data_IF_470183875210
#
_entry.id   IF_470183875210
#
_cell.length_a   1.000
_cell.length_b   1.000
_cell.length_c   1.000
_cell.angle_alpha   90.00
_cell.angle_beta   90.00
_cell.angle_gamma   90.00
#
_symmetry.space_group_name_H-M   'P 1'
#
loop_
_entity.id
_entity.type
_entity.pdbx_description
1 polymer ?
#
# COMPACT_ATOMS: atom_id res chain seq x y z
N UNK A 1 -11.71 16.66 -5.54
CA UNK A 1 -10.54 17.20 -4.65
C UNK A 1 -11.24 17.76 -3.41
N UNK A 2 -11.28 17.36 -2.15
CA UNK A 2 -11.93 17.95 -0.57
C UNK A 2 -11.06 19.45 -0.71
N UNK A 3 -11.88 20.02 -0.09
CA UNK A 3 -11.33 21.32 0.25
C UNK A 3 -11.49 21.53 2.10
N UNK A 4 -9.93 21.80 2.46
CA UNK A 4 -9.66 21.72 3.62
C UNK A 4 -9.32 23.22 4.37
N UNK A 5 -10.12 23.53 4.83
CA UNK A 5 -9.61 24.55 6.78
C UNK A 5 -8.95 24.27 7.91
N UNK A 6 -8.01 24.05 7.38
CA UNK A 6 -7.28 23.71 8.87
C UNK A 6 -7.07 24.78 10.21
N UNK A 7 -8.25 25.70 10.18
CA UNK A 7 -8.41 26.46 10.96
C UNK A 7 -9.22 25.48 11.95
N UNK A 8 -9.21 25.46 13.27
CA UNK A 8 -10.17 25.11 14.48
C UNK A 8 -9.91 23.85 14.85
N UNK A 9 -10.46 23.41 16.43
CA UNK A 9 -10.09 22.13 16.64
C UNK A 9 -10.26 21.23 15.79
N UNK A 10 -9.31 20.57 15.88
CA UNK A 10 -9.41 18.74 15.32
C UNK A 10 -9.46 18.25 15.90
N UNK A 11 -9.82 16.94 16.68
CA UNK A 11 -10.19 15.74 17.31
C UNK A 11 -8.16 15.55 17.74
N UNK A 12 -8.42 16.01 19.48
CA UNK A 12 -7.23 15.46 19.66
C UNK A 12 -6.61 14.45 19.60
N UNK A 13 -7.66 13.39 19.92
CA UNK A 13 -7.26 11.87 18.89
C UNK A 13 -6.53 11.63 17.55
N UNK A 14 -6.59 12.78 16.92
CA UNK A 14 -5.78 12.26 15.62
C UNK A 14 -4.35 12.62 15.54
N UNK A 15 -4.18 11.50 15.11
CA UNK A 15 -2.76 11.44 15.16
C UNK A 15 -1.75 10.99 13.60
N UNK A 16 -2.79 11.12 12.78
CA UNK A 16 -2.55 10.64 11.25
C UNK A 16 -3.07 11.66 10.06
N UNK A 17 -2.80 12.54 9.77
CA UNK A 17 -3.36 13.24 8.63
C UNK A 17 -2.68 13.06 7.43
N UNK A 18 -3.01 12.76 6.61
CA UNK A 18 -3.00 12.69 4.92
C UNK A 18 -4.20 13.62 3.82
N UNK A 19 -3.20 14.86 3.17
CA UNK A 19 -4.00 15.53 2.32
C UNK A 19 -3.23 15.74 0.72
N UNK A 20 -2.41 14.25 0.91
CA UNK A 20 -2.03 14.27 -0.63
C UNK A 20 -2.98 14.63 -1.68
N UNK A 21 -4.37 14.73 -1.66
CA UNK A 21 -5.43 15.28 -2.95
C UNK A 21 -6.42 16.46 -2.24
N UNK A 22 -5.91 16.60 -1.09
CA UNK A 22 -6.42 17.78 -1.01
C UNK A 22 -6.16 19.48 -1.39
N UNK A 23 -7.16 20.40 -1.17
CA UNK A 23 -6.99 21.32 -1.76
C UNK A 23 -6.75 22.47 -0.60
N UNK A 24 -5.68 22.45 0.33
CA UNK A 24 -5.81 23.74 1.26
C UNK A 24 -6.27 24.91 1.10
N UNK A 25 -7.05 25.06 1.86
CA UNK A 25 -7.74 26.97 1.89
C UNK A 25 -6.79 27.51 2.71
N UNK A 26 -6.27 27.22 4.68
CA UNK A 26 -5.96 27.89 5.18
C UNK A 26 -4.77 26.72 6.03
N UNK A 27 -3.59 27.49 5.89
CA UNK A 27 -2.66 26.37 6.47
C UNK A 27 -2.21 26.95 8.05
N UNK A 28 -2.88 28.43 8.14
CA UNK A 28 -1.48 29.28 9.06
C UNK A 28 -1.49 28.12 10.80
N UNK A 29 -2.98 27.63 10.71
CA UNK A 29 -2.51 26.87 12.07
C UNK A 29 -2.08 25.09 12.07
N UNK A 30 -1.34 25.06 10.82
CA UNK A 30 -0.94 23.70 10.85
C UNK A 30 0.47 23.10 11.43
N UNK A 31 1.07 24.02 12.05
CA UNK A 31 2.25 23.65 13.34
C UNK A 31 1.49 23.93 14.90
N UNK A 32 0.15 23.73 15.06
CA UNK A 32 -0.46 23.57 15.96
C UNK A 32 -1.16 22.29 16.14
N UNK A 33 -0.84 21.38 15.20
CA UNK A 33 -1.64 20.35 15.16
C UNK A 33 -0.20 19.09 16.25
N UNK A 34 0.20 19.57 16.90
CA UNK A 34 1.61 18.96 17.88
C UNK A 34 1.13 17.74 17.91
N UNK A 35 0.07 17.17 18.24
CA UNK A 35 -0.55 15.95 18.50
C UNK A 35 -0.02 14.67 17.25
N UNK A 36 0.34 15.10 15.94
CA UNK A 36 0.39 14.45 15.14
C UNK A 36 1.52 13.69 14.82
N UNK A 37 1.76 12.52 14.64
CA UNK A 37 2.59 11.41 14.65
C UNK A 37 3.02 11.51 13.19
N UNK A 38 2.39 11.33 12.23
CA UNK A 38 1.79 10.96 10.70
C UNK A 38 1.72 12.10 9.79
N UNK A 39 2.28 12.68 9.08
CA UNK A 39 2.21 14.03 8.27
C UNK A 39 2.26 13.31 6.34
N UNK A 40 1.04 13.48 5.78
CA UNK A 40 1.53 13.48 4.28
C UNK A 40 0.95 14.63 3.84
N UNK A 41 2.13 15.57 2.92
CA UNK A 41 1.58 17.25 2.71
C UNK A 41 0.67 17.18 1.36
N UNK A 42 0.02 17.98 0.92
CA UNK A 42 -0.45 17.78 -0.89
C UNK A 42 0.82 18.11 -1.47
N UNK A 43 0.44 17.88 -2.90
CA UNK A 43 1.55 18.53 -3.56
C UNK A 43 1.43 19.99 -4.01
N UNK A 44 2.68 20.57 -3.98
CA UNK A 44 2.31 22.19 -3.58
C UNK A 44 4.07 22.93 -3.48
N UNK A 45 4.23 23.99 -3.25
CA UNK A 45 5.40 24.92 -2.73
C UNK A 45 5.81 24.08 -1.15
N UNK A 46 7.08 23.35 -1.17
CA UNK A 46 6.98 22.67 0.39
C UNK A 46 7.26 23.85 1.09
N UNK A 47 8.63 24.86 0.81
CA UNK A 47 8.89 25.40 1.31
C UNK A 47 7.65 26.63 2.32
N UNK A 48 6.27 26.61 1.91
CA UNK A 48 5.59 27.25 2.85
C UNK A 48 4.94 26.40 3.85
N UNK A 49 5.89 25.18 4.13
CA UNK A 49 5.66 24.46 5.18
C UNK A 49 6.70 24.18 6.37
N UNK A 50 7.92 24.91 6.10
CA UNK A 50 9.01 24.28 6.83
C UNK A 50 9.23 25.21 7.80
N UNK A 51 8.27 26.47 8.30
CA UNK A 51 8.49 26.69 9.93
C UNK A 51 7.29 26.61 10.66
N UNK A 52 6.58 25.77 9.77
CA UNK A 52 5.10 25.25 10.65
C UNK A 52 5.48 23.55 10.88
N UNK A 53 6.43 23.00 10.49
CA UNK A 53 6.79 21.39 10.71
C UNK A 53 7.73 21.49 11.47
N UNK A 54 8.43 22.70 12.05
CA UNK A 54 10.00 22.83 12.73
C UNK A 54 9.15 22.46 14.06
N UNK A 55 7.82 23.24 14.60
CA UNK A 55 6.80 23.61 15.53
C UNK A 55 6.70 21.88 16.14
N UNK A 56 6.02 20.99 15.25
CA UNK A 56 5.50 19.69 15.04
C UNK A 56 6.44 18.54 15.82
N UNK A 57 7.05 18.83 16.94
CA UNK A 57 8.09 17.95 17.28
C UNK A 57 7.96 16.83 17.86
N UNK A 58 5.91 15.92 17.69
CA UNK A 58 6.40 14.63 17.51
C UNK A 58 6.23 13.68 16.51
N UNK A 59 6.34 14.45 15.48
CA UNK A 59 6.31 13.71 13.70
C UNK A 59 7.27 12.76 14.08
N UNK A 60 6.71 11.75 13.63
CA UNK A 60 8.16 10.26 13.48
C UNK A 60 8.04 9.74 11.52
N UNK A 61 7.01 10.29 11.34
CA UNK A 61 6.83 10.18 9.72
C UNK A 61 6.06 11.36 9.12
N UNK A 62 6.70 11.24 8.07
CA UNK A 62 6.96 12.59 7.07
C UNK A 62 6.68 12.58 5.69
N UNK A 63 5.68 12.50 4.75
CA UNK A 63 5.76 12.50 3.39
C UNK A 63 5.01 13.55 2.61
N UNK A 64 6.33 14.10 2.11
CA UNK A 64 5.96 15.41 0.84
C UNK A 64 6.67 15.05 -0.48
N UNK A 65 6.04 15.62 -1.19
CA UNK A 65 6.92 16.29 -2.45
C UNK A 65 7.67 17.52 -2.52
N UNK A 66 8.89 17.06 -3.23
CA UNK A 66 9.71 18.07 -3.57
C UNK A 66 9.46 18.35 -5.36
N UNK A 67 9.92 19.62 -5.57
CA UNK A 67 10.17 20.21 -6.52
C UNK A 67 11.70 20.28 -6.74
N UNK A 68 12.32 19.67 -8.00
CA UNK A 68 14.02 19.49 -7.98
C UNK A 68 14.27 21.01 -7.65
N UNK A 69 14.03 22.54 -7.07
CA UNK A 69 14.82 23.53 -7.28
C UNK A 69 15.31 23.78 -5.88
N UNK A 70 15.05 23.06 -4.89
CA UNK A 70 15.63 23.73 -3.43
C UNK A 70 15.77 23.02 -2.62
N UNK A 71 17.42 23.12 -2.47
CA UNK A 71 18.16 22.56 -0.98
C UNK A 71 18.08 22.83 0.33
N UNK A 72 17.11 23.77 0.78
CA UNK A 72 16.33 24.32 1.82
C UNK A 72 15.04 23.75 2.29
N UNK A 73 14.66 22.56 0.84
CA UNK A 73 13.60 21.70 1.66
C UNK A 73 13.09 20.92 2.39
N UNK A 74 14.83 20.39 3.11
CA UNK A 74 14.43 19.49 3.67
C UNK A 74 15.20 19.35 5.51
N UNK A 75 15.94 21.28 5.30
CA UNK A 75 15.71 22.12 6.76
C UNK A 75 15.31 22.01 7.49
N UNK A 76 13.72 21.55 7.68
CA UNK A 76 12.56 21.16 8.48
C UNK A 76 13.15 19.94 9.21
N UNK A 77 13.27 18.90 9.26
CA UNK A 77 14.18 17.92 9.60
C UNK A 77 15.28 18.09 10.93
N UNK A 78 15.51 19.50 11.18
CA UNK A 78 16.33 20.13 11.78
C UNK A 78 15.60 20.04 13.62
N UNK A 79 14.65 20.76 13.05
CA UNK A 79 13.42 20.88 13.96
C UNK A 79 12.65 19.54 14.78
N UNK A 80 12.86 18.31 13.71
CA UNK A 80 12.26 16.75 14.23
C UNK A 80 13.53 15.91 14.31
N UNK A 81 14.22 15.99 14.92
CA UNK A 81 14.92 15.01 15.65
C UNK A 81 14.70 13.24 15.49
N UNK A 82 13.57 13.50 15.91
CA UNK A 82 13.23 12.25 16.17
C UNK A 82 12.59 11.18 15.30
N UNK A 83 12.74 11.84 13.94
CA UNK A 83 11.75 11.46 12.70
C UNK A 83 12.49 10.18 12.40
N UNK A 84 11.40 9.05 12.40
CA UNK A 84 12.21 7.27 11.82
C UNK A 84 11.91 7.13 10.34
N UNK A 85 10.65 7.77 9.91
CA UNK A 85 10.10 7.69 8.55
C UNK A 85 10.67 9.12 7.83
N UNK A 86 10.95 9.05 6.44
CA UNK A 86 10.74 9.81 5.36
C UNK A 86 10.30 9.25 4.13
N UNK A 87 9.67 10.11 4.06
CA UNK A 87 8.81 9.76 2.11
C UNK A 87 8.87 10.57 1.40
N UNK A 88 9.68 10.73 0.45
CA UNK A 88 9.93 11.88 -0.47
C UNK A 88 9.44 11.61 -2.13
N UNK A 89 8.55 12.05 -2.38
CA UNK A 89 7.96 12.15 -3.71
C UNK A 89 8.68 12.91 -4.52
N UNK A 90 8.69 12.70 -5.89
CA UNK A 90 9.37 13.99 -6.99
C UNK A 90 8.54 13.98 -8.11
N UNK A 91 8.13 15.54 -8.35
CA UNK A 91 7.35 15.95 -8.88
C UNK A 91 8.05 16.27 -10.45
N UNK A 92 7.57 15.97 -11.88
CA UNK A 92 7.89 16.07 -13.00
C UNK A 92 8.37 17.92 -13.44
N UNK A 93 8.29 18.66 -12.71
CA UNK A 93 7.70 20.27 -13.13
C UNK A 93 8.61 21.09 -13.14
N UNK A 94 9.89 20.66 -13.90
CA UNK A 94 11.23 21.22 -14.35
C UNK A 94 12.04 20.57 -15.67
N UNK A 95 11.95 21.22 -16.64
CA UNK A 95 13.22 21.10 -17.37
C UNK A 95 14.50 20.75 -17.14
N UNK A 96 14.97 19.88 -16.54
CA UNK A 96 16.27 19.57 -16.19
C UNK A 96 16.49 18.37 -14.91
N UNK A 97 17.91 18.05 -15.05
CA UNK A 97 18.28 16.45 -14.44
C UNK A 97 17.87 17.05 -12.99
N UNK A 98 16.66 16.63 -12.20
CA UNK A 98 16.86 17.02 -10.66
C UNK A 98 17.90 16.06 -10.18
N UNK A 99 18.49 16.72 -9.66
CA UNK A 99 19.44 16.12 -8.16
C UNK A 99 19.23 16.14 -7.56
N UNK A 100 18.33 15.28 -6.36
CA UNK A 100 18.04 15.05 -5.31
C UNK A 100 18.94 14.96 -4.06
N UNK A 101 19.35 16.35 -3.32
CA UNK A 101 20.51 15.99 -2.35
C UNK A 101 19.63 15.83 -1.20
N UNK A 102 20.49 14.45 -0.59
CA UNK A 102 20.06 14.35 0.86
C UNK A 102 21.18 14.77 1.68
N UNK A 103 21.97 15.17 1.66
CA UNK A 103 22.98 16.23 2.58
C UNK A 103 22.12 16.27 3.57
N UNK A 104 21.17 17.36 3.49
CA UNK A 104 20.69 18.03 4.80
C UNK A 104 19.79 16.95 6.11
N UNK A 105 20.01 15.73 5.38
CA UNK A 105 19.04 14.38 6.20
C UNK A 105 20.53 14.51 7.03
N UNK A 106 21.57 14.04 6.30
CA UNK A 106 23.04 13.47 7.39
C UNK A 106 23.54 15.04 7.69
N UNK A 107 23.47 15.67 7.32
CA UNK A 107 23.74 17.35 8.32
C UNK A 107 22.69 17.70 9.78
N UNK A 108 21.94 16.84 9.44
CA UNK A 108 20.97 16.67 10.91
C UNK A 108 21.05 15.66 11.80
N UNK A 109 21.85 14.86 11.22
CA UNK A 109 21.92 13.32 12.14
C UNK A 109 20.96 12.70 12.58
N UNK A 110 19.55 12.62 12.05
CA UNK A 110 18.49 11.69 12.52
C UNK A 110 18.92 10.47 12.58
N UNK A 111 18.94 10.79 14.28
CA UNK A 111 19.18 9.27 14.85
C UNK A 111 18.39 8.16 14.89
N UNK A 112 17.25 8.33 14.39
CA UNK A 112 16.54 7.36 14.58
C UNK A 112 15.50 6.42 13.06
N UNK A 113 15.64 7.52 12.16
CA UNK A 113 16.10 7.27 10.69
C UNK A 113 15.84 5.68 10.33
N UNK A 114 14.72 4.94 9.90
CA UNK A 114 14.67 3.67 9.69
C UNK A 114 14.30 3.52 8.84
N UNK A 115 13.23 4.66 8.26
CA UNK A 115 12.65 3.97 6.62
C UNK A 115 12.33 5.50 5.86
N UNK A 116 13.68 5.17 5.19
CA UNK A 116 13.73 5.64 3.89
C UNK A 116 12.81 5.60 2.12
N UNK A 117 11.82 6.66 2.05
CA UNK A 117 10.89 6.08 0.37
C UNK A 117 11.17 7.23 -0.17
N UNK A 118 11.77 7.06 -1.41
CA UNK A 118 12.02 8.02 -2.63
C UNK A 118 11.22 7.24 -3.95
N UNK A 119 10.45 8.14 -4.49
CA UNK A 119 8.79 7.83 -4.90
C UNK A 119 9.14 8.85 -6.37
N UNK A 120 9.53 8.44 -7.36
CA UNK A 120 9.76 9.72 -8.72
C UNK A 120 7.86 9.09 -9.27
N UNK A 121 7.66 10.52 -9.80
CA UNK A 121 6.67 9.92 -10.56
C UNK A 121 7.17 9.39 -12.01
N UNK A 122 5.94 8.68 -12.85
CA UNK A 122 6.40 7.36 -14.05
C UNK A 122 6.76 8.65 -15.50
N UNK A 123 7.89 8.37 -15.91
CA UNK A 123 8.39 9.04 -17.02
C UNK A 123 9.41 10.18 -16.52
N UNK A 124 9.60 10.37 -15.36
CA UNK A 124 10.64 11.30 -14.04
C UNK A 124 11.67 10.51 -13.86
N UNK A 125 12.82 10.45 -14.93
CA UNK A 125 14.00 10.18 -15.07
C UNK A 125 14.88 10.87 -13.72
N UNK A 126 14.54 11.48 -12.52
CA UNK A 126 14.97 12.05 -11.95
C UNK A 126 16.65 11.04 -11.14
N UNK A 127 17.78 11.27 -11.38
CA UNK A 127 19.03 11.10 -10.28
C UNK A 127 19.61 11.46 -9.59
N UNK A 128 19.40 10.28 -8.59
CA UNK A 128 19.14 10.52 -7.23
C UNK A 128 20.82 10.04 -6.68
N UNK A 129 21.34 11.41 -5.70
CA UNK A 129 22.82 10.98 -4.95
C UNK A 129 22.18 10.69 -3.41
N UNK A 130 22.76 9.36 -3.75
CA UNK A 130 21.63 8.68 -2.29
C UNK A 130 23.22 8.21 -1.55
N UNK A 131 24.46 7.88 -1.88
CA UNK A 131 25.48 7.54 -1.76
C UNK A 131 25.92 8.14 -0.41
N UNK A 132 25.65 9.39 0.22
CA UNK A 132 26.02 9.57 1.87
C UNK A 132 25.49 9.11 2.08
N UNK A 133 24.03 9.30 2.13
CA UNK A 133 23.01 8.77 2.80
C UNK A 133 22.55 7.68 2.92
N UNK A 134 23.00 6.88 2.01
CA UNK A 134 23.09 5.44 2.72
C UNK A 134 24.33 4.92 3.81
N UNK A 135 25.19 5.57 3.19
CA UNK A 135 26.90 5.55 4.18
C UNK A 135 26.49 5.93 5.71
N UNK A 136 25.70 6.78 5.47
CA UNK A 136 25.54 7.79 7.00
C UNK A 136 24.28 6.43 7.73
N UNK A 137 23.26 6.54 6.88
CA UNK A 137 22.51 5.39 7.54
C UNK A 137 22.25 3.99 7.63
N UNK A 138 23.35 3.58 7.19
CA UNK A 138 23.71 2.03 6.76
C UNK A 138 23.36 1.36 8.04
N UNK A 139 23.51 1.81 9.32
CA UNK A 139 22.95 0.34 10.41
C UNK A 139 21.89 1.14 11.46
N UNK A 140 21.11 1.85 10.65
CA UNK A 140 19.85 2.18 11.62
C UNK A 140 18.92 2.11 10.15
N UNK A 141 19.35 2.28 8.71
CA UNK A 141 18.40 1.93 7.97
C UNK A 141 17.63 0.17 8.42
N UNK A 142 16.05 0.48 8.31
CA UNK A 142 15.40 -1.15 8.48
C UNK A 142 14.58 -1.57 6.77
N UNK A 143 13.76 -0.35 6.46
CA UNK A 143 13.11 -0.28 4.90
C UNK A 143 13.82 0.82 3.83
N UNK A 144 13.48 0.42 3.07
CA UNK A 144 14.28 1.26 1.80
C UNK A 144 13.35 0.86 1.18
N UNK A 145 12.84 2.14 -0.07
CA UNK A 145 12.11 2.21 -1.26
C UNK A 145 12.46 2.72 -2.13
N UNK A 146 12.48 1.73 -3.04
CA UNK A 146 13.02 3.06 -4.63
C UNK A 146 11.66 2.69 -5.74
N UNK A 147 11.23 3.87 -6.14
CA UNK A 147 10.38 3.44 -7.18
C UNK A 147 10.47 4.41 -8.48
N UNK A 148 10.44 4.30 -9.19
CA UNK A 148 10.57 5.26 -10.84
C UNK A 148 11.89 6.45 -10.60
N UNK A 149 12.82 5.41 -10.14
CA UNK A 149 14.24 6.76 -9.86
C UNK A 149 15.22 5.88 -11.02
N UNK A 150 16.18 7.10 -10.83
CA UNK A 150 17.69 6.44 -12.00
C UNK A 150 18.74 6.24 -10.78
N UNK A 151 19.27 5.65 -10.36
CA UNK A 151 20.50 6.08 -9.05
C UNK A 151 21.84 6.03 -10.32
N UNK A 152 22.92 6.92 -9.73
CA UNK A 152 23.97 6.89 -9.73
C UNK A 152 25.39 5.97 -9.51
N UNK A 153 26.13 5.46 -10.47
CA UNK A 153 27.20 4.65 -10.20
C UNK A 153 27.92 5.10 -8.70
N UNK A 154 27.28 5.43 -7.59
CA UNK A 154 28.51 5.63 -6.41
C UNK A 154 27.01 5.26 -5.44
N UNK A 155 25.96 5.94 -6.26
CA UNK A 155 24.30 5.13 -4.74
C UNK A 155 24.41 3.63 -5.53
N UNK A 156 24.46 3.44 -6.02
CA UNK A 156 24.37 1.44 -6.56
C UNK A 156 25.98 0.69 -5.71
N UNK A 157 26.87 1.36 -6.24
CA UNK A 157 27.50 0.61 -5.01
C UNK A 157 27.57 1.07 -3.59
N UNK A 158 27.14 2.11 -2.87
CA UNK A 158 26.29 2.09 -1.56
C UNK A 158 25.43 1.37 -1.24
N UNK A 159 24.48 0.88 -1.89
CA UNK A 159 23.90 -0.24 -1.81
C UNK A 159 23.90 -1.10 -0.66
N UNK A 160 25.20 -1.77 -1.37
CA UNK A 160 26.23 -3.10 -0.75
C UNK A 160 25.58 -2.99 0.55
N UNK A 161 25.87 -1.56 1.34
CA UNK A 161 26.34 -1.09 2.52
C UNK A 161 24.65 -1.58 3.44
N UNK A 162 23.32 -1.69 3.10
CA UNK A 162 22.20 -1.69 3.71
C UNK A 162 21.96 -3.55 3.63
N UNK A 163 22.49 -4.03 2.85
CA UNK A 163 22.04 -5.39 3.53
C UNK A 163 22.80 -6.30 4.27
N UNK A 164 23.24 -5.55 5.21
CA UNK A 164 23.19 -6.39 6.28
C UNK A 164 22.67 -5.90 7.79
N UNK A 165 21.90 -4.93 7.22
CA UNK A 165 20.54 -4.52 8.24
C UNK A 165 19.35 -4.32 7.97
N UNK A 166 19.04 -4.39 6.47
CA UNK A 166 17.75 -4.18 6.05
C UNK A 166 16.78 -5.23 6.17
N UNK A 167 15.78 -4.61 6.28
CA UNK A 167 14.39 -5.62 6.54
C UNK A 167 13.10 -5.67 5.36
N UNK A 168 13.08 -5.12 4.56
CA UNK A 168 12.75 -4.24 3.73
C UNK A 168 13.33 -3.57 2.31
N UNK A 169 13.21 -4.25 1.14
CA UNK A 169 13.05 -3.47 0.34
C UNK A 169 12.58 -3.41 -0.69
N UNK A 170 12.29 -2.33 -1.53
CA UNK A 170 11.25 -2.16 -2.48
C UNK A 170 12.20 -1.57 -3.73
N UNK A 171 12.48 -2.40 -4.78
CA UNK A 171 12.81 -1.69 -5.94
C UNK A 171 12.08 -1.80 -7.21
N UNK A 172 11.65 -1.05 -7.66
CA UNK A 172 10.07 -0.45 -8.93
C UNK A 172 10.61 0.53 -9.78
N UNK A 173 10.65 -0.07 -10.94
CA UNK A 173 10.20 0.80 -12.35
C UNK A 173 11.88 1.57 -12.34
N UNK A 174 13.09 1.31 -12.06
CA UNK A 174 14.25 1.64 -11.83
C UNK A 174 14.80 1.23 -13.18
N UNK A 175 14.88 2.40 -14.02
CA UNK A 175 15.37 1.61 -15.37
C UNK A 175 16.87 1.31 -15.90
N UNK A 176 17.45 1.97 -14.97
CA UNK A 176 19.39 1.63 -14.82
C UNK A 176 19.36 0.42 -13.75
N UNK A 177 18.52 -0.06 -13.38
CA UNK A 177 18.67 -1.30 -12.23
C UNK A 177 18.68 -2.74 -12.73
N UNK A 178 19.41 -3.48 -13.30
CA UNK A 178 19.18 -4.84 -13.18
C UNK A 178 19.66 -5.34 -12.49
N UNK A 179 18.79 -6.85 -11.71
CA UNK A 179 18.84 -7.08 -10.39
C UNK A 179 19.82 -8.12 -10.47
N UNK A 180 20.38 -8.77 -11.30
CA UNK A 180 21.71 -9.85 -11.44
C UNK A 180 22.58 -8.50 -11.23
N UNK A 181 22.93 -7.60 -11.27
CA UNK A 181 23.51 -6.30 -11.19
C UNK A 181 23.92 -5.86 -9.58
N UNK A 182 22.68 -5.42 -9.16
CA UNK A 182 22.51 -5.92 -7.65
C UNK A 182 23.24 -6.77 -6.95
N UNK A 183 22.58 -7.91 -7.23
CA UNK A 183 23.37 -9.93 -6.88
C UNK A 183 24.84 -9.73 -6.72
N UNK A 184 25.47 -9.89 -8.22
CA UNK A 184 26.28 -9.95 -8.15
C UNK A 184 27.87 -8.91 -7.53
N UNK A 185 26.98 -7.46 -7.20
CA UNK A 185 27.20 -6.54 -6.42
C UNK A 185 27.44 -6.98 -4.98
N UNK A 186 26.66 -7.92 -4.27
CA UNK A 186 26.50 -8.64 -3.07
C UNK A 186 27.57 -9.40 -2.66
N UNK A 187 28.18 -9.99 -3.36
CA UNK A 187 29.49 -11.01 -3.50
C UNK A 187 29.36 -11.34 -1.43
N UNK A 188 28.21 -12.53 -1.46
CA UNK A 188 28.28 -13.22 -0.11
C UNK A 188 27.88 -12.42 1.14
N UNK A 189 27.53 -10.83 0.83
CA UNK A 189 26.77 -10.42 2.12
C UNK A 189 25.14 -10.20 2.11
N UNK A 190 24.81 -11.98 1.88
CA UNK A 190 23.35 -12.35 1.31
C UNK A 190 22.70 -12.00 3.25
N UNK A 191 21.52 -10.96 3.28
CA UNK A 191 21.11 -10.35 4.14
C UNK A 191 20.00 -11.30 4.66
N UNK A 192 20.22 -12.02 5.69
CA UNK A 192 19.89 -12.75 6.95
C UNK A 192 19.07 -12.35 7.78
N UNK A 193 18.81 -10.97 7.41
CA UNK A 193 17.72 -9.98 8.25
C UNK A 193 16.64 -9.55 7.57
N UNK A 194 16.74 -9.80 6.07
CA UNK A 194 15.63 -9.33 5.03
C UNK A 194 14.52 -10.15 4.78
N UNK A 195 13.18 -9.36 6.01
CA UNK A 195 11.80 -10.14 5.30
C UNK A 195 10.80 -10.03 4.41
N UNK A 196 10.78 -8.69 4.02
CA UNK A 196 10.43 -7.97 2.66
C UNK A 196 11.37 -8.01 1.17
N UNK A 197 10.48 -8.55 0.33
CA UNK A 197 11.40 -8.16 -1.27
C UNK A 197 10.13 -7.51 -2.30
N UNK A 198 10.01 -6.58 -2.53
CA UNK A 198 8.84 -6.45 -3.81
C UNK A 198 9.53 -5.86 -4.97
N UNK A 199 10.44 -6.13 -5.84
CA UNK A 199 10.98 -5.98 -7.04
C UNK A 199 9.64 -6.30 -8.15
N UNK A 200 9.05 -4.62 -8.79
CA UNK A 200 8.36 -4.70 -9.18
C UNK A 200 8.91 -3.87 -11.13
N UNK A 201 8.56 -4.03 -11.99
CA UNK A 201 9.51 -3.82 -13.36
C UNK A 201 10.88 -3.58 -13.78
N UNK A 202 11.34 -4.92 -12.99
CA UNK A 202 13.08 -4.69 -12.69
C UNK A 202 13.30 -6.32 -13.53
N UNK A 203 13.59 -6.27 -14.51
CA UNK A 203 14.53 -7.51 -15.05
C UNK A 203 14.89 -8.09 -13.94
N UNK A 204 14.35 -9.82 -13.91
CA UNK A 204 14.72 -10.94 -12.87
C UNK A 204 15.26 -11.92 -13.36
N UNK A 205 16.60 -12.51 -13.94
CA UNK A 205 16.86 -13.51 -14.66
C UNK A 205 16.50 -15.13 -14.37
N UNK A 206 16.75 -14.96 -12.84
CA UNK A 206 16.10 -15.80 -12.09
C UNK A 206 15.88 -16.00 -10.69
N UNK A 207 15.02 -16.68 -9.54
CA UNK A 207 15.02 -16.49 -8.42
C UNK A 207 15.99 -17.77 -7.17
N UNK A 208 17.39 -17.74 -7.93
CA UNK A 208 18.04 -18.59 -7.11
C UNK A 208 18.61 -17.96 -5.76
N UNK A 209 18.64 -16.54 -5.80
CA UNK A 209 19.55 -15.59 -4.82
C UNK A 209 18.41 -15.75 -3.67
N UNK A 210 16.85 -15.86 -3.76
CA UNK A 210 16.10 -16.29 -2.75
C UNK A 210 16.41 -17.22 -1.61
N UNK A 211 17.43 -18.15 -1.91
CA UNK A 211 17.64 -19.74 -1.28
C UNK A 211 18.71 -18.75 -0.12
N UNK A 212 19.56 -17.72 -0.12
CA UNK A 212 20.00 -16.92 1.04
C UNK A 212 19.05 -16.11 1.80
N UNK A 213 17.85 -16.35 1.94
CA UNK A 213 16.73 -15.17 2.23
C UNK A 213 16.30 -15.92 2.92
N UNK A 214 17.07 -16.75 4.33
CA UNK A 214 15.69 -17.60 5.16
C UNK A 214 15.18 -17.15 6.04
N UNK A 215 15.14 -15.83 6.04
CA UNK A 215 13.94 -15.15 7.08
C UNK A 215 12.63 -14.21 5.94
N UNK A 216 12.99 -14.88 4.60
CA UNK A 216 12.24 -13.28 4.20
C UNK A 216 10.39 -14.27 4.27
N UNK A 217 10.10 -13.57 4.77
CA UNK A 217 8.35 -13.64 5.14
C UNK A 217 7.59 -13.29 3.53
N UNK A 218 7.78 -11.54 2.64
CA UNK A 218 6.85 -11.72 1.94
C UNK A 218 8.21 -11.28 0.49
N UNK A 219 7.44 -12.13 -0.58
CA UNK A 219 8.55 -12.07 -2.06
C UNK A 219 7.30 -11.21 -2.36
N UNK A 220 7.20 -10.30 -3.48
CA UNK A 220 6.46 -9.89 -4.48
C UNK A 220 7.13 -9.44 -5.69
N UNK A 221 7.18 -10.26 -6.57
CA UNK A 221 7.77 -9.90 -8.21
C UNK A 221 6.99 -9.87 -9.13
N UNK A 222 6.79 -9.27 -10.42
CA UNK A 222 5.91 -9.13 -11.23
C UNK A 222 6.49 -9.74 -12.91
N UNK A 223 7.81 -9.76 -13.09
CA UNK A 223 8.17 -10.17 -13.89
C UNK A 223 9.34 -11.55 -13.79
N UNK A 224 8.80 -12.69 -13.50
CA UNK A 224 8.87 -13.67 -14.03
C UNK A 224 9.31 -14.41 -14.87
N UNK A 225 10.61 -15.02 -15.42
CA UNK A 225 11.45 -15.49 -16.71
C UNK A 225 10.35 -16.80 -17.03
N UNK A 226 9.88 -16.52 -18.39
CA UNK A 226 8.94 -17.10 -18.92
C UNK A 226 8.75 -18.76 -18.48
N UNK A 227 10.67 -19.47 -18.10
CA UNK A 227 10.33 -20.73 -17.46
C UNK A 227 10.67 -20.88 -15.77
N UNK A 228 9.62 -20.75 -14.79
CA UNK A 228 8.90 -20.31 -13.84
C UNK A 228 9.99 -21.52 -12.66
N UNK A 229 10.62 -21.84 -12.31
CA UNK A 229 11.36 -22.63 -11.20
C UNK A 229 11.02 -22.31 -9.87
N UNK A 230 10.09 -22.89 -8.62
CA UNK A 230 10.00 -22.64 -7.67
C UNK A 230 10.92 -23.39 -6.82
N UNK A 231 11.48 -24.09 -7.45
CA UNK A 231 12.55 -25.13 -6.02
C UNK A 231 13.34 -24.29 -5.40
N UNK A 232 13.68 -23.19 -5.79
CA UNK A 232 14.39 -21.98 -4.40
C UNK A 232 13.43 -21.60 -3.90
N UNK A 233 11.91 -21.48 -3.71
CA UNK A 233 11.35 -21.31 -2.50
C UNK A 233 11.01 -22.21 -1.48
N UNK A 234 11.51 -23.64 -1.85
CA UNK A 234 11.13 -24.65 -0.57
C UNK A 234 12.26 -23.91 0.58
N UNK A 235 13.22 -23.15 0.38
CA UNK A 235 13.93 -22.72 1.62
C UNK A 235 13.06 -21.92 2.35
N UNK A 236 12.42 -21.36 1.94
CA UNK A 236 11.90 -20.07 2.65
C UNK A 236 10.30 -20.42 3.88
N UNK A 237 10.74 -21.47 4.95
CA UNK A 237 10.40 -21.81 5.84
C UNK A 237 9.45 -20.72 6.55
N UNK A 238 9.92 -19.63 6.27
CA UNK A 238 8.84 -18.17 6.85
C UNK A 238 8.20 -17.72 5.80
N UNK A 239 8.11 -18.09 4.34
CA UNK A 239 7.23 -17.12 3.75
C UNK A 239 5.92 -17.44 3.85
N UNK A 240 5.53 -16.47 4.00
CA UNK A 240 4.07 -15.97 4.25
C UNK A 240 3.16 -15.70 3.24
N UNK A 241 3.68 -14.56 2.60
CA UNK A 241 3.16 -14.10 0.89
C UNK A 241 4.00 -14.36 -0.26
N UNK A 242 3.78 -14.55 -1.24
CA UNK A 242 4.05 -14.87 -2.56
C UNK A 242 2.98 -14.08 -3.44
N UNK A 243 3.71 -13.20 -4.31
CA UNK A 243 2.83 -12.48 -5.66
C UNK A 243 3.85 -12.69 -6.58
N UNK A 244 3.81 -13.20 -7.63
CA UNK A 244 4.53 -13.86 -8.66
C UNK A 244 3.79 -13.39 -9.89
N UNK A 245 2.90 -12.58 -10.01
CA UNK A 245 2.66 -11.59 -11.33
C UNK A 245 1.73 -13.12 -11.76
N UNK A 246 1.38 -12.22 -13.23
CA UNK A 246 0.41 -13.28 -14.13
C UNK A 246 1.37 -14.68 -14.67
N UNK A 247 1.42 -15.70 -14.53
CA UNK A 247 1.88 -16.57 -15.57
C UNK A 247 0.88 -16.76 -16.84
N UNK A 248 1.42 -16.56 -17.64
CA UNK A 248 0.90 -17.00 -19.05
C UNK A 248 0.63 -18.26 -20.08
N UNK A 249 1.31 -19.01 -19.19
CA UNK A 249 1.96 -20.10 -20.00
C UNK A 249 1.74 -21.25 -18.68
N UNK A 250 0.36 -22.11 -18.66
CA UNK A 250 -0.03 -23.34 -17.77
C UNK A 250 -0.08 -24.05 -17.99
N UNK A 251 0.73 -24.90 -18.38
CA UNK A 251 0.67 -26.53 -19.18
C UNK A 251 0.67 -27.17 -17.49
N UNK A 252 0.69 -28.57 -18.50
CA UNK A 252 0.20 -29.56 -17.14
C UNK A 252 1.77 -29.81 -16.10
N UNK A 253 3.02 -29.45 -17.04
CA UNK A 253 3.86 -29.20 -16.08
C UNK A 253 4.48 -28.52 -15.10
N UNK A 254 3.45 -27.28 -15.11
CA UNK A 254 3.23 -26.71 -13.79
C UNK A 254 2.72 -27.22 -12.55
N UNK A 255 1.59 -28.19 -13.33
CA UNK A 255 1.42 -28.78 -11.71
C UNK A 255 2.08 -29.13 -10.66
N UNK A 256 3.90 -29.47 -11.05
CA UNK A 256 4.99 -29.79 -9.97
C UNK A 256 5.09 -28.69 -9.11
N UNK A 257 4.60 -27.74 -9.92
CA UNK A 257 5.40 -26.87 -9.09
C UNK A 257 4.56 -26.00 -8.43
N UNK A 258 3.26 -26.38 -8.32
CA UNK A 258 1.99 -26.32 -7.18
C UNK A 258 2.35 -26.73 -5.77
N UNK A 259 2.97 -28.12 -6.06
CA UNK A 259 3.55 -29.32 -4.94
C UNK A 259 4.56 -28.22 -4.36
N UNK A 260 5.32 -27.63 -4.90
CA UNK A 260 6.73 -26.82 -3.94
C UNK A 260 5.64 -26.15 -3.16
N UNK A 261 4.63 -24.97 -3.83
CA UNK A 261 3.81 -24.27 -2.79
C UNK A 261 2.77 -25.01 -1.79
N UNK A 262 2.40 -25.63 -1.81
CA UNK A 262 1.17 -26.73 -0.57
C UNK A 262 2.59 -27.13 0.18
N UNK A 263 3.71 -26.96 0.29
CA UNK A 263 4.59 -27.67 1.23
C UNK A 263 5.21 -26.67 1.89
N UNK A 264 5.09 -25.25 1.89
CA UNK A 264 5.35 -24.30 2.20
C UNK A 264 4.62 -23.98 3.79
N UNK A 265 5.16 -24.16 4.88
CA UNK A 265 4.67 -24.47 5.93
C UNK A 265 3.82 -23.06 6.84
N UNK A 266 4.22 -22.07 6.37
CA UNK A 266 3.79 -20.60 6.65
C UNK A 266 3.18 -19.88 5.75
N UNK A 267 2.76 -20.35 4.23
CA UNK A 267 2.75 -19.59 3.46
C UNK A 267 0.45 -19.29 4.01
N UNK A 268 0.40 -18.00 4.04
CA UNK A 268 -1.24 -17.12 3.72
C UNK A 268 -1.54 -16.72 2.85
N UNK A 269 -0.82 -16.26 2.37
CA UNK A 269 -1.25 -15.31 0.72
C UNK A 269 -0.91 -15.69 -0.39
N UNK A 270 -1.64 -15.68 -1.34
CA UNK A 270 -1.08 -15.97 -2.41
C UNK A 270 -1.63 -15.86 -3.53
N UNK A 271 -1.10 -15.05 -4.19
CA UNK A 271 -1.91 -13.55 -5.53
C UNK A 271 -1.31 -14.64 -6.71
N UNK A 272 -2.26 -14.62 -7.72
CA UNK A 272 -2.44 -14.86 -8.56
C UNK A 272 -2.33 -16.48 -8.69
N UNK A 273 -3.42 -17.33 -8.38
CA UNK A 273 -3.16 -18.73 -8.19
C UNK A 273 -3.32 -18.93 -9.57
N UNK A 274 -3.22 -20.46 -10.06
CA UNK A 274 -3.03 -21.57 -11.02
C UNK A 274 -4.81 -21.75 -11.56
N UNK A 275 -5.08 -21.77 -12.59
CA UNK A 275 -6.53 -22.21 -13.22
C UNK A 275 -6.91 -23.43 -12.37
N UNK A 276 -7.99 -23.44 -11.78
CA UNK A 276 -8.12 -24.32 -10.72
C UNK A 276 -8.40 -25.85 -11.30
N UNK A 277 -8.88 -26.14 -12.57
CA UNK A 277 -8.56 -27.36 -12.60
C UNK A 277 -7.35 -28.32 -12.51
N UNK A 278 -6.28 -27.92 -11.77
CA UNK A 278 -4.78 -28.07 -11.60
C UNK A 278 -4.81 -28.13 -9.93
N UNK A 279 -5.93 -27.59 -9.06
CA UNK A 279 -5.67 -27.65 -7.90
C UNK A 279 -5.83 -28.43 -6.52
N UNK A 280 -5.60 -29.66 -7.09
CA UNK A 280 -5.55 -30.21 -5.80
C UNK A 280 -4.55 -30.12 -4.71
N UNK A 281 -3.33 -29.38 -4.87
CA UNK A 281 -2.45 -29.64 -3.40
C UNK A 281 -2.89 -28.55 -2.83
N UNK A 282 -3.51 -27.43 -3.71
CA UNK A 282 -3.74 -26.07 -2.69
C UNK A 282 -4.87 -26.59 -1.93
N UNK A 283 -5.61 -27.23 -1.83
CA UNK A 283 -6.76 -27.70 -0.36
C UNK A 283 -5.98 -28.11 0.48
N UNK A 284 -4.81 -28.50 0.52
CA UNK A 284 -3.82 -28.89 1.89
C UNK A 284 -3.09 -27.82 2.84
N UNK A 285 -3.52 -26.48 2.07
CA UNK A 285 -2.94 -25.48 2.60
C UNK A 285 -3.50 -25.12 3.80
N UNK A 286 -3.73 -25.70 5.02
CA UNK A 286 -4.18 -25.08 6.25
C UNK A 286 -4.72 -23.48 6.95
N UNK A 287 -3.16 -23.28 6.37
CA UNK A 287 -2.59 -21.87 6.23
C UNK A 287 -3.13 -20.77 5.74
N UNK A 288 -3.58 -21.12 4.40
CA UNK A 288 -4.03 -20.32 3.59
C UNK A 288 -5.03 -19.30 3.96
N UNK A 289 -4.85 -17.86 4.21
CA UNK A 289 -6.22 -16.94 4.81
C UNK A 289 -6.03 -15.84 3.28
N UNK A 290 -5.30 -15.93 2.76
CA UNK A 290 -5.64 -14.76 1.38
C UNK A 290 -5.78 -15.65 -0.10
N UNK A 291 -6.59 -15.61 -1.08
CA UNK A 291 -6.66 -15.69 -2.44
C UNK A 291 -6.85 -14.62 -3.18
N UNK A 292 -5.87 -14.37 -4.26
CA UNK A 292 -5.90 -13.04 -4.89
C UNK A 292 -6.00 -13.13 -6.58
N UNK A 293 -6.49 -12.37 -7.20
CA UNK A 293 -6.52 -12.45 -8.83
C UNK A 293 -6.30 -13.57 -9.70
N UNK A 294 -7.24 -13.93 -9.47
CA UNK A 294 -7.68 -15.74 -9.75
C UNK A 294 -7.73 -15.58 -11.54
N UNK A 295 -7.86 -15.92 -12.04
CA UNK A 295 -8.32 -16.07 -13.57
C UNK A 295 -10.27 -16.16 -13.68
N UNK A 296 -10.61 -16.71 -15.00
CA UNK A 296 -11.92 -16.73 -15.38
C UNK A 296 -13.22 -17.53 -14.45
N UNK A 297 -12.46 -18.53 -13.79
CA UNK A 297 -13.24 -19.44 -13.13
C UNK A 297 -12.75 -20.40 -11.80
N UNK A 298 -13.30 -19.93 -10.33
CA UNK A 298 -12.66 -20.56 -9.66
C UNK A 298 -13.98 -21.23 -8.87
N UNK A 299 -13.79 -22.47 -8.89
CA UNK A 299 -14.59 -23.28 -8.49
C UNK A 299 -14.12 -23.90 -6.91
N UNK A 300 -14.69 -23.07 -5.77
CA UNK A 300 -14.75 -22.90 -4.49
C UNK A 300 -15.33 -24.18 -3.70
N UNK A 301 -16.53 -24.78 -4.41
CA UNK A 301 -16.75 -25.59 -3.56
C UNK A 301 -16.42 -26.98 -3.08
N UNK A 302 -15.21 -27.19 -3.33
CA UNK A 302 -14.45 -28.09 -2.51
C UNK A 302 -13.36 -27.54 -1.46
N UNK A 303 -13.58 -26.37 -1.10
CA UNK A 303 -12.86 -25.99 -0.20
C UNK A 303 -13.43 -25.68 1.43
N UNK A 304 -13.75 -26.94 1.64
CA UNK A 304 -14.58 -27.13 3.04
C UNK A 304 -13.41 -26.96 3.94
N UNK A 305 -13.88 -26.12 5.20
CA UNK A 305 -13.03 -26.29 6.39
C UNK A 305 -11.82 -24.89 6.05
N UNK A 306 -11.78 -23.85 5.66
CA UNK A 306 -11.35 -22.98 5.38
C UNK A 306 -12.07 -22.01 5.75
N UNK A 307 -12.67 -21.64 7.47
CA UNK A 307 -13.20 -20.93 8.30
C UNK A 307 -12.69 -19.46 8.39
N UNK A 308 -11.03 -19.16 8.12
CA UNK A 308 -10.79 -18.19 7.78
C UNK A 308 -10.05 -17.73 6.37
N UNK A 309 -10.26 -17.82 5.52
CA UNK A 309 -10.32 -17.44 4.40
C UNK A 309 -11.19 -16.34 3.71
N UNK A 310 -9.94 -15.36 3.42
CA UNK A 310 -10.86 -14.00 3.48
C UNK A 310 -10.12 -14.04 1.43
N UNK A 311 -11.32 -13.41 0.55
CA UNK A 311 -11.23 -13.34 -0.84
C UNK A 311 -11.14 -12.28 -1.03
N UNK A 312 -9.81 -12.22 -2.26
CA UNK A 312 -9.66 -10.90 -3.09
C UNK A 312 -9.62 -10.74 -4.74
N UNK A 313 -10.50 -10.97 -5.09
CA UNK A 313 -10.53 -11.37 -6.74
C UNK A 313 -11.22 -10.81 -8.08
N UNK A 314 -10.83 -10.68 -9.00
CA UNK A 314 -11.39 -10.24 -10.75
C UNK A 314 -12.61 -10.73 -10.64
N UNK A 315 -13.50 -11.55 -10.16
CA UNK A 315 -14.92 -12.12 -10.34
C UNK A 315 -15.84 -12.31 -9.72
N UNK A 316 -16.65 -11.58 -9.08
CA UNK A 316 -17.40 -11.57 -7.87
C UNK A 316 -18.37 -12.53 -8.19
N UNK A 317 -18.36 -13.10 -9.20
CA UNK A 317 -20.15 -14.06 -9.95
C UNK A 317 -20.14 -15.08 -9.65
N UNK A 318 -18.69 -15.74 -9.41
CA UNK A 318 -18.97 -17.38 -9.02
C UNK A 318 -17.97 -17.76 -7.95
N UNK A 319 -17.70 -17.02 -6.75
CA UNK A 319 -17.18 -16.69 -5.43
C UNK A 319 -18.70 -16.85 -4.58
N UNK A 320 -19.27 -15.78 -5.21
CA UNK A 320 -20.52 -15.33 -4.24
C UNK A 320 -21.40 -16.56 -4.51
N UNK A 321 -21.50 -17.50 -5.26
CA UNK A 321 -22.11 -18.34 -5.49
C UNK A 321 -21.96 -19.49 -4.63
N UNK A 322 -20.88 -19.56 -4.30
CA UNK A 322 -20.16 -21.05 -4.31
C UNK A 322 -19.53 -20.72 -2.59
N UNK A 323 -19.40 -20.15 -1.76
CA UNK A 323 -18.55 -19.36 -1.25
C UNK A 323 -19.72 -19.63 0.56
N UNK A 324 -18.57 -19.88 1.78
CA UNK A 324 -19.57 -20.14 2.62
C UNK A 324 -20.24 -18.85 3.27
N UNK A 325 -21.49 -18.92 4.01
CA UNK A 325 -21.98 -17.57 5.20
C UNK A 325 -21.25 -17.54 5.93
N UNK A 326 -20.11 -17.94 6.33
CA UNK A 326 -19.19 -18.08 7.49
C UNK A 326 -18.06 -16.65 7.05
N UNK A 327 -18.69 -16.17 5.88
CA UNK A 327 -17.15 -15.28 5.61
C UNK A 327 -17.55 -14.27 6.22
N UNK A 328 -15.54 -13.77 6.54
CA UNK A 328 -15.75 -12.29 7.72
C UNK A 328 -15.65 -11.06 7.25
N UNK A 329 -14.38 -11.76 5.85
CA UNK A 329 -13.76 -10.69 5.11
C UNK A 329 -14.07 -11.20 3.10
N UNK A 330 -14.43 -9.99 2.50
CA UNK A 330 -14.71 -10.00 1.18
C UNK A 330 -14.17 -8.76 0.28
N UNK A 331 -12.88 -9.08 -0.42
CA UNK A 331 -12.78 -8.20 -1.16
C UNK A 331 -13.04 -8.35 -2.62
N UNK A 332 -14.30 -7.64 -3.39
CA UNK A 332 -14.43 -8.37 -4.94
C UNK A 332 -14.03 -6.93 -5.90
N UNK A 333 -13.77 -7.12 -6.49
CA UNK A 333 -13.76 -6.30 -7.69
C UNK A 333 -15.14 -6.62 -8.47
N UNK A 334 -15.28 -5.23 -9.22
CA UNK A 334 -17.08 -4.76 -9.57
C UNK A 334 -16.25 -4.60 -11.26
N UNK A 335 -17.25 -5.37 -11.80
CA UNK A 335 -17.00 -5.46 -13.20
C UNK A 335 -18.30 -5.25 -14.01
N UNK A 336 -18.60 -4.40 -15.34
CA UNK A 336 -19.72 -3.89 -15.80
C UNK A 336 -20.42 -4.38 -15.77
N UNK A 337 -20.93 -5.76 -15.84
CA UNK A 337 -22.08 -7.01 -15.76
C UNK A 337 -22.55 -6.87 -14.33
N UNK A 338 -23.76 -5.82 -14.64
CA UNK A 338 -24.86 -5.94 -13.35
C UNK A 338 -24.67 -6.76 -12.56
N UNK A 339 -24.00 -7.00 -11.44
CA UNK A 339 -23.95 -7.25 -9.87
C UNK A 339 -24.92 -7.84 -9.24
N UNK A 340 -25.60 -8.58 -9.25
CA UNK A 340 -26.68 -8.61 -7.93
C UNK A 340 -26.03 -8.85 -6.87
N UNK A 341 -25.91 -7.64 -6.11
CA UNK A 341 -25.80 -7.63 -4.40
C UNK A 341 -26.12 -8.22 -3.60
N UNK A 342 -27.68 -8.59 -4.14
CA UNK A 342 -28.52 -9.37 -3.37
C UNK A 342 -28.16 -10.60 -2.45
N UNK A 343 -27.16 -11.32 -2.47
CA UNK A 343 -26.43 -12.16 -1.96
C UNK A 343 -25.48 -11.77 -0.80
N UNK A 344 -24.77 -10.88 -1.20
CA UNK A 344 -23.78 -10.05 -0.46
C UNK A 344 -24.78 -9.73 0.62
N UNK A 345 -26.15 -9.17 0.71
CA UNK A 345 -27.15 -8.71 1.56
C UNK A 345 -27.22 -9.76 2.59
N UNK A 346 -26.92 -11.09 2.08
CA UNK A 346 -26.98 -12.21 3.39
C UNK A 346 -26.21 -12.32 4.05
N UNK A 347 -24.89 -11.84 3.58
CA UNK A 347 -23.38 -12.12 4.38
C UNK A 347 -23.79 -10.95 5.76
N UNK A 348 -24.65 -11.32 6.71
CA UNK A 348 -24.89 -10.44 7.73
C UNK A 348 -24.00 -10.19 8.95
N UNK A 349 -22.50 -11.51 8.72
CA UNK A 349 -22.10 -11.29 9.25
C UNK A 349 -20.72 -10.95 8.97
N UNK A 350 -20.34 -10.58 8.06
CA UNK A 350 -19.19 -9.54 7.06
C UNK A 350 -18.78 -8.74 8.09
N UNK A 351 -17.60 -8.84 8.57
CA UNK A 351 -16.80 -7.30 9.54
C UNK A 351 -15.81 -6.80 8.45
N UNK A 352 -15.26 -7.10 7.02
CA UNK A 352 -14.75 -6.30 6.23
C UNK A 352 -14.98 -6.83 4.78
N UNK A 353 -15.67 -5.48 3.76
CA UNK A 353 -15.58 -5.53 2.71
C UNK A 353 -15.04 -4.38 1.96
N UNK A 354 -14.38 -4.69 0.65
CA UNK A 354 -13.46 -4.37 0.10
C UNK A 354 -13.60 -4.17 -1.09
N UNK A 355 -14.31 -3.03 -1.85
CA UNK A 355 -14.82 -3.32 -3.36
C UNK A 355 -14.30 -2.13 -3.93
N UNK A 356 -13.59 -2.61 -5.22
CA UNK A 356 -12.95 -2.11 -6.32
C UNK A 356 -13.42 -2.23 -7.65
N UNK A 357 -13.66 -1.06 -8.20
CA UNK A 357 -13.97 -1.35 -9.65
C UNK A 357 -12.80 -0.49 -10.93
N UNK A 358 -11.98 -1.48 -11.72
CA UNK A 358 -11.05 -1.45 -12.56
C UNK A 358 -11.05 -0.64 -13.47
N UNK A 359 -12.68 -0.70 -13.96
CA UNK A 359 -12.64 -0.81 -15.39
C UNK A 359 -13.48 0.71 -15.86
N UNK A 360 -13.72 1.51 -15.15
CA UNK A 360 -14.33 2.99 -15.12
C UNK A 360 -14.62 3.88 -14.35
N UNK A 361 -13.47 5.23 -14.82
CA UNK A 361 -14.04 6.17 -15.00
C UNK A 361 -14.51 7.32 -15.29
N UNK A 362 -15.84 6.54 -16.15
CA UNK A 362 -16.52 7.41 -16.68
C UNK A 362 -18.34 7.30 -16.04
N UNK A 363 -18.49 6.37 -15.21
CA UNK A 363 -19.38 6.48 -14.52
C UNK A 363 -20.09 7.69 -13.83
N UNK A 364 -20.34 8.00 -13.86
CA UNK A 364 -21.17 9.98 -13.20
C UNK A 364 -22.75 9.85 -12.45
N UNK A 365 -22.96 8.21 -12.77
CA UNK A 365 -24.59 8.47 -11.96
C UNK A 365 -23.93 7.03 -10.74
N UNK A 366 -24.68 7.69 -8.97
CA UNK A 366 -24.78 6.66 -8.57
C UNK A 366 -25.20 5.53 -8.24
N UNK A 367 -24.29 4.35 -8.31
CA UNK A 367 -25.01 2.77 -8.37
C UNK A 367 -26.05 2.63 -6.98
N UNK A 368 -26.87 2.09 -7.09
CA UNK A 368 -27.53 1.36 -5.59
C UNK A 368 -26.56 -0.09 -4.53
N UNK A 369 -26.41 1.09 -3.69
CA UNK A 369 -25.34 0.07 -2.50
C UNK A 369 -26.39 0.15 -1.08
N UNK A 370 -27.95 0.10 -1.85
CA UNK A 370 -28.82 -0.63 -0.43
C UNK A 370 -28.42 -1.34 0.19
N UNK A 371 -27.64 -2.67 -0.40
CA UNK A 371 -27.56 -3.80 0.35
C UNK A 371 -26.43 -3.49 1.32
N UNK A 372 -25.34 -2.70 1.66
CA UNK A 372 -24.47 -2.26 2.77
C UNK A 372 -25.52 -1.85 3.79
N UNK A 373 -26.78 -1.48 3.85
CA UNK A 373 -27.61 -1.00 5.26
C UNK A 373 -28.00 -2.45 5.66
N UNK A 374 -27.37 -3.57 4.98
CA UNK A 374 -28.05 -4.82 5.87
C UNK A 374 -26.41 -5.38 6.59
N UNK A 375 -25.42 -4.47 6.30
CA UNK A 375 -24.25 -5.63 6.37
C UNK A 375 -23.77 -4.64 7.96
N UNK A 376 -24.95 -4.68 8.99
CA UNK A 376 -24.61 -4.10 10.50
C UNK A 376 -23.22 -4.41 11.38
N UNK A 377 -22.95 -5.49 11.23
CA UNK A 377 -21.67 -5.95 11.59
C UNK A 377 -20.20 -5.72 11.40
N UNK A 378 -20.04 -4.69 10.04
CA UNK A 378 -19.05 -3.76 9.34
C UNK A 378 -18.00 -3.23 10.48
N UNK A 379 -16.90 -3.57 10.38
CA UNK A 379 -15.62 -2.59 11.30
C UNK A 379 -14.76 -2.06 10.04
N UNK A 380 -15.45 -2.61 8.82
CA UNK A 380 -14.05 -2.46 8.03
C UNK A 380 -14.69 -2.13 6.12
N UNK A 381 -15.27 -0.96 6.08
CA UNK A 381 -15.24 -0.68 4.43
C UNK A 381 -14.64 0.07 3.73
N UNK A 382 -13.72 -0.67 2.64
CA UNK A 382 -13.79 -0.17 1.51
C UNK A 382 -14.15 -0.11 0.37
N UNK A 383 -13.86 0.74 -0.37
CA UNK A 383 -15.28 1.36 -1.44
C UNK A 383 -14.31 2.12 -2.66
N UNK A 384 -13.63 1.36 -3.47
CA UNK A 384 -12.35 2.41 -4.01
C UNK A 384 -13.10 2.32 -5.66
N UNK A 385 -12.87 3.67 -6.39
CA UNK A 385 -13.12 3.87 -7.84
C UNK A 385 -14.93 3.02 -8.23
N UNK A 386 -15.39 2.90 -6.87
CA UNK A 386 -16.92 2.56 -7.03
C UNK A 386 -18.01 3.24 -6.99
N UNK A 387 -18.89 3.63 -7.70
CA UNK A 387 -19.66 5.05 -8.28
C UNK A 387 -20.72 5.00 -6.90
N UNK A 388 -20.50 4.79 -5.31
CA UNK A 388 -21.10 5.57 -5.00
C UNK A 388 -21.52 6.95 -3.96
N UNK A 389 -22.42 7.65 -3.66
CA UNK A 389 -22.71 8.44 -3.52
C UNK A 389 -23.46 8.87 -2.36
N UNK A 390 -24.28 8.16 -2.30
CA UNK A 390 -25.64 8.62 -0.92
C UNK A 390 -25.06 7.82 0.00
N UNK A 391 -24.19 8.43 1.49
CA UNK A 391 -23.57 7.54 2.41
C UNK A 391 -25.02 6.74 3.38
N UNK A 392 -25.93 7.24 3.33
CA UNK A 392 -27.06 7.42 4.45
C UNK A 392 -27.62 5.96 4.33
N UNK A 393 -26.64 5.03 4.01
CA UNK A 393 -26.95 3.62 3.87
C UNK A 393 -26.07 3.34 5.17
N UNK A 394 -24.83 3.82 5.21
CA UNK A 394 -23.97 3.73 6.46
C UNK A 394 -24.65 3.98 7.55
N UNK A 395 -25.77 4.41 7.98
CA UNK A 395 -25.73 4.73 9.00
C UNK A 395 -26.72 3.34 10.00
N UNK A 396 -26.80 2.69 9.61
CA UNK A 396 -26.85 1.02 10.66
C UNK A 396 -25.40 0.73 10.98
N UNK A 397 -24.40 0.88 10.09
CA UNK A 397 -23.01 0.09 10.07
C UNK A 397 -22.29 0.91 11.73
N UNK A 398 -23.15 0.96 12.78
CA UNK A 398 -22.61 1.51 13.96
C UNK A 398 -21.18 1.01 14.62
N UNK A 399 -21.06 -0.37 14.10
CA UNK A 399 -19.53 -0.94 14.18
C UNK A 399 -18.61 -0.32 13.57
N UNK A 400 -18.68 0.38 12.60
CA UNK A 400 -17.48 1.10 12.08
C UNK A 400 -16.20 1.22 12.28
N UNK A 401 -15.10 1.33 11.73
CA UNK A 401 -14.20 1.49 12.09
C UNK A 401 -13.19 2.26 11.19
N UNK A 402 -13.56 1.51 10.41
CA UNK A 402 -12.08 2.10 9.09
C UNK A 402 -13.63 2.03 7.94
N UNK A 403 -13.32 3.54 7.22
CA UNK A 403 -14.02 3.61 6.20
C UNK A 403 -12.95 4.40 4.96
N UNK A 404 -13.39 3.79 4.25
CA UNK A 404 -12.44 3.83 2.57
C UNK A 404 -13.04 4.58 1.53
N UNK A 405 -13.41 5.53 1.25
CA UNK A 405 -14.47 6.11 0.05
C UNK A 405 -13.05 6.31 -1.38
N UNK A 406 -12.28 6.06 -1.34
CA UNK A 406 -11.24 6.36 -2.27
C UNK A 406 -11.85 6.63 -4.00
N UNK A 407 -11.78 8.24 -4.74
CA UNK A 407 -12.23 8.02 -6.32
C UNK A 407 -13.49 7.77 -6.25
N UNK A 408 -14.30 7.95 -5.14
CA UNK A 408 -16.21 7.64 -5.58
C UNK A 408 -16.87 8.91 -5.57
N UNK A 409 -18.17 9.10 -6.10
CA UNK A 409 -19.15 9.75 -6.35
C UNK A 409 -19.24 11.10 -4.79
N UNK A 410 -19.16 10.70 -3.55
CA UNK A 410 -19.32 11.32 -2.42
C UNK A 410 -18.85 12.70 -2.66
N UNK A 411 -20.26 13.77 -2.18
CA UNK A 411 -19.80 14.71 -2.04
C UNK A 411 -20.30 15.59 -0.97
N UNK A 412 -21.10 14.94 -0.11
CA UNK A 412 -21.63 14.90 1.34
C UNK A 412 -21.40 13.55 2.20
N UNK A 413 -20.27 14.36 3.58
CA UNK A 413 -19.59 13.91 4.64
C UNK A 413 -20.96 13.79 5.84
N UNK A 414 -21.75 14.75 6.04
CA UNK A 414 -22.92 14.71 7.49
C UNK A 414 -23.18 12.98 7.21
N UNK A 415 -23.98 12.35 6.61
CA UNK A 415 -24.22 11.24 7.14
C UNK A 415 -23.14 10.45 8.04
N UNK A 416 -21.99 10.75 7.78
CA UNK A 416 -21.12 9.81 8.60
C UNK A 416 -21.34 10.24 10.43
N UNK A 417 -22.04 11.53 10.41
CA UNK A 417 -21.62 11.43 12.11
C UNK A 417 -22.47 11.17 13.20
N UNK A 418 -22.90 9.97 12.54
CA UNK A 418 -23.48 8.22 13.28
C UNK A 418 -22.86 7.46 14.15
N UNK A 419 -21.35 7.70 13.37
CA UNK A 419 -20.70 6.59 13.15
C UNK A 419 -19.42 7.01 14.40
N UNK A 420 -19.94 7.11 15.56
CA UNK A 420 -19.13 7.54 17.08
C UNK A 420 -18.30 6.65 16.85
N UNK A 421 -17.68 5.72 16.80
CA UNK A 421 -16.66 4.66 16.83
C UNK A 421 -15.47 4.48 15.45
N UNK A 422 -16.02 5.11 14.50
CA UNK A 422 -14.99 5.41 12.96
C UNK A 422 -13.96 5.96 14.09
N UNK A 423 -12.83 5.44 13.59
CA UNK A 423 -11.21 5.62 13.48
C UNK A 423 -10.51 6.37 12.65
N UNK A 424 -11.12 5.66 11.57
CA UNK A 424 -9.87 5.85 10.27
C UNK A 424 -10.79 6.04 9.07
N UNK A 425 -11.21 7.50 8.53
CA UNK A 425 -11.36 8.04 7.15
C UNK A 425 -10.28 8.52 6.05
N UNK A 426 -10.63 7.59 4.87
CA UNK A 426 -10.05 8.13 3.65
C UNK A 426 -10.93 8.41 2.44
N UNK A 427 -10.73 9.73 1.95
CA UNK A 427 -12.20 10.28 1.22
C UNK A 427 -10.92 11.17 0.05
N UNK A 428 -9.83 10.42 -0.28
CA UNK A 428 -9.06 10.55 -1.59
C UNK A 428 -9.63 10.39 -2.55
N UNK A 429 -9.59 11.77 -3.73
CA UNK A 429 -10.31 11.39 -5.15
C UNK A 429 -11.62 11.39 -4.77
N UNK A 430 -12.45 12.05 -4.04
CA UNK A 430 -13.73 12.39 -3.86
C UNK A 430 -13.79 13.68 -4.10
N UNK A 431 -15.47 14.16 -4.07
CA UNK A 431 -15.90 15.25 -4.59
C UNK A 431 -16.16 16.10 -3.04
N UNK A 432 -16.19 15.66 -1.97
CA UNK A 432 -16.31 16.17 -1.04
C UNK A 432 -16.30 17.60 -1.00
N UNK A 433 -16.86 18.66 -0.51
CA UNK A 433 -16.07 20.02 -0.51
C UNK A 433 -15.99 20.50 1.00
N UNK A 434 -17.20 20.43 1.91
CA UNK A 434 -17.34 20.50 3.21
C UNK A 434 -16.76 19.00 4.27
N UNK A 435 -15.97 19.25 4.82
CA UNK A 435 -15.29 18.03 5.70
C UNK A 435 -15.26 18.48 7.06
N UNK A 436 -15.95 19.43 7.47
CA UNK A 436 -16.09 20.28 8.89
C UNK A 436 -16.76 19.15 9.86
N UNK A 437 -17.53 18.69 9.10
CA UNK A 437 -18.15 17.44 9.94
C UNK A 437 -17.20 16.49 11.07
N UNK A 438 -15.80 16.15 10.55
CA UNK A 438 -15.17 15.40 10.56
C UNK A 438 -14.41 16.19 11.78
N UNK A 439 -14.56 17.27 12.42
CA UNK A 439 -13.72 18.05 13.23
C UNK A 439 -14.29 17.74 14.52
N UNK A 440 -16.13 17.57 14.37
CA UNK A 440 -16.39 16.84 15.70
C UNK A 440 -16.67 15.54 16.29
N UNK A 441 -16.16 14.42 15.01
CA UNK A 441 -16.22 13.25 15.55
C UNK A 441 -14.75 12.80 16.56
N UNK A 442 -15.53 12.06 17.39
CA UNK A 442 -14.71 11.92 18.62
C UNK A 442 -13.01 10.55 18.98
N UNK A 443 -13.61 10.04 17.57
CA UNK A 443 -12.68 9.02 17.47
C UNK A 443 -11.81 8.64 16.20
N UNK A 444 -11.79 9.92 15.26
CA UNK A 444 -10.97 10.28 14.62
C UNK A 444 -9.40 9.75 15.00
N UNK A 445 -8.67 8.62 14.48
CA UNK A 445 -6.85 9.01 14.49
C UNK A 445 -6.56 9.00 13.26
N UNK A 446 -7.02 8.50 12.63
CA UNK A 446 -6.25 8.46 10.82
C UNK A 446 -7.43 9.19 9.82
N UNK A 447 -6.87 10.56 9.26
CA UNK A 447 -7.35 11.23 8.30
C UNK A 447 -6.84 11.55 6.80
N UNK A 448 -7.50 10.66 6.28
CA UNK A 448 -6.75 11.16 4.29
C UNK A 448 -7.85 11.65 3.57
N UNK A 449 -7.14 13.09 3.09
CA UNK A 449 -8.31 13.59 2.03
C UNK A 449 -7.67 13.53 0.97
#
# INVERSE_FOLDING_TARGET
>A
MPVVDLSGPWPSSMTKLDLSNARLENMSRLGELTQLSTLVLPTGPSESYSPSLERMTRLKTISMTLSSSNRRTLDFVRGNPDLGELIIHISRDTCGEPVLDLGPLVDAQLENLHTLEIVASSGSFAVVNLARAIIAYRTSLKVFRLVGVSLDPESLVALRALFGTLEELTISACTNLRWSSVITSLNGAISGHLKRLDIWNVQVDNIEFVRDMPKLQVLRMNQFPDTMDFSPLQTLAQLELLDHGKIYNLDEEFASQWEILAKLPSLKTLKHPPSIHCAPPLQQLQTLEVISRCGKSLDLSGWTGLEVLKWVGWSLGDVVRTSPRTLLHLEPLVDEQKLEFSHIAEMTQLRTLCMYDSNNISVTTPGDYSFLGALTQLEVLELVEVPIGDLKVLRSATHLRRLVLKETLVTDVSPLLSLTELECIDLRGTKATNVNVLKSMPSIKVLRL
#
